data_IF_669575921447
#
_entry.id   IF_669575921447
#
_cell.length_a   1.000
_cell.length_b   1.000
_cell.length_c   1.000
_cell.angle_alpha   90.00
_cell.angle_beta   90.00
_cell.angle_gamma   90.00
#
_symmetry.space_group_name_H-M   'P 1'
#
loop_
_entity.id
_entity.type
_entity.pdbx_description
1 polymer ?
#
# COMPACT_ATOMS: atom_id res chain seq x y z
N UNK A 1 14.09 -19.75 -48.60
CA UNK A 1 12.99 -19.73 -48.22
C UNK A 1 12.96 -20.18 -46.74
N UNK A 2 13.82 -21.32 -46.57
CA UNK A 2 13.65 -22.12 -45.41
C UNK A 2 14.52 -20.97 -44.35
N UNK A 3 15.80 -20.55 -44.70
CA UNK A 3 16.60 -19.67 -44.00
C UNK A 3 15.97 -17.99 -43.32
N UNK A 4 14.96 -18.06 -43.93
CA UNK A 4 13.75 -16.54 -43.66
C UNK A 4 13.26 -17.34 -42.20
N UNK A 5 12.32 -18.05 -42.78
CA UNK A 5 11.72 -18.98 -41.50
C UNK A 5 12.30 -18.89 -40.65
N UNK A 6 12.90 -20.11 -40.57
CA UNK A 6 14.10 -20.18 -39.44
C UNK A 6 14.65 -18.57 -38.12
N UNK A 7 15.02 -18.06 -38.95
CA UNK A 7 14.99 -16.64 -38.20
C UNK A 7 14.04 -16.18 -37.68
N UNK A 8 12.23 -16.11 -38.38
CA UNK A 8 11.58 -15.72 -37.63
C UNK A 8 11.29 -16.55 -36.36
N UNK A 9 11.44 -18.24 -36.47
CA UNK A 9 11.21 -18.72 -35.21
C UNK A 9 11.90 -18.55 -33.89
N UNK A 10 13.20 -18.13 -34.19
CA UNK A 10 13.69 -17.59 -33.36
C UNK A 10 13.51 -16.35 -32.91
N UNK A 11 13.44 -15.70 -33.77
CA UNK A 11 12.99 -13.58 -33.07
C UNK A 11 11.30 -14.07 -32.25
N UNK A 12 10.66 -15.04 -32.93
CA UNK A 12 9.49 -15.20 -31.86
C UNK A 12 9.88 -15.77 -30.50
N UNK A 13 10.45 -17.17 -31.00
CA UNK A 13 10.65 -17.52 -29.42
C UNK A 13 11.63 -16.68 -28.72
N UNK A 14 12.48 -15.94 -28.93
CA UNK A 14 12.92 -14.62 -28.26
C UNK A 14 12.18 -13.72 -27.81
N UNK A 15 11.15 -13.01 -28.43
CA UNK A 15 9.85 -12.22 -27.71
C UNK A 15 9.01 -12.50 -27.08
N UNK A 16 9.13 -14.08 -26.74
CA UNK A 16 7.85 -14.67 -26.46
C UNK A 16 8.49 -14.99 -24.80
N UNK A 17 10.11 -15.70 -24.91
CA UNK A 17 11.23 -15.33 -23.57
C UNK A 17 10.98 -13.75 -23.20
N UNK A 18 11.62 -12.45 -23.57
CA UNK A 18 11.58 -11.55 -23.21
C UNK A 18 9.68 -10.78 -22.47
N UNK A 19 8.70 -11.32 -22.74
CA UNK A 19 7.72 -11.05 -22.57
C UNK A 19 7.04 -12.09 -21.05
N UNK A 20 7.65 -13.12 -21.06
CA UNK A 20 7.36 -14.39 -19.67
C UNK A 20 8.19 -13.42 -18.63
N UNK A 21 9.14 -13.24 -18.91
CA UNK A 21 10.35 -12.51 -18.00
C UNK A 21 9.60 -11.13 -17.51
N UNK A 22 9.33 -10.19 -18.51
CA UNK A 22 8.84 -9.02 -17.54
C UNK A 22 7.46 -9.33 -17.03
N UNK A 23 6.75 -10.34 -17.89
CA UNK A 23 5.25 -10.72 -17.08
C UNK A 23 5.82 -11.16 -15.44
N UNK A 24 6.85 -11.97 -15.40
CA UNK A 24 7.28 -12.57 -13.61
C UNK A 24 7.71 -11.41 -13.36
N UNK A 25 8.47 -10.69 -13.28
CA UNK A 25 9.07 -9.51 -12.58
C UNK A 25 8.30 -8.82 -12.31
N UNK A 26 6.65 -8.52 -13.18
CA UNK A 26 5.81 -7.41 -12.99
C UNK A 26 4.88 -8.18 -11.84
N UNK A 27 4.66 -9.35 -11.74
CA UNK A 27 4.21 -10.51 -10.83
C UNK A 27 4.71 -10.65 -9.39
N UNK A 28 6.28 -10.53 -9.55
CA UNK A 28 7.00 -10.50 -8.46
C UNK A 28 6.75 -9.08 -7.61
N UNK A 29 6.72 -8.48 -8.05
CA UNK A 29 7.22 -6.59 -7.82
C UNK A 29 5.46 -6.56 -7.19
N UNK A 30 4.44 -7.29 -7.42
CA UNK A 30 3.34 -7.16 -7.26
C UNK A 30 2.98 -7.72 -5.82
N UNK A 31 3.71 -8.85 -5.99
CA UNK A 31 2.98 -9.99 -5.25
C UNK A 31 4.29 -9.19 -3.58
N UNK A 32 5.56 -8.41 -3.91
CA UNK A 32 6.32 -7.85 -2.73
C UNK A 32 5.21 -6.51 -2.05
N UNK A 33 4.82 -6.21 -3.14
CA UNK A 33 3.60 -4.77 -2.56
C UNK A 33 2.83 -5.26 -1.57
N UNK A 34 1.64 -6.05 -2.12
CA UNK A 34 0.80 -6.62 -1.13
C UNK A 34 1.24 -7.43 -0.06
N UNK A 35 2.65 -8.47 -0.18
CA UNK A 35 3.41 -8.63 1.50
C UNK A 35 3.26 -7.50 2.24
N UNK A 36 3.63 -6.69 1.47
CA UNK A 36 3.75 -5.45 2.56
C UNK A 36 2.61 -4.56 3.05
N UNK A 37 1.79 -4.41 2.27
CA UNK A 37 0.55 -4.13 2.71
C UNK A 37 -0.35 -5.24 3.60
N UNK A 38 -0.52 -5.68 3.23
CA UNK A 38 -0.83 -7.43 4.66
C UNK A 38 -0.30 -7.37 6.48
N UNK A 39 1.40 -7.37 5.72
CA UNK A 39 2.17 -7.14 7.16
C UNK A 39 1.86 -5.87 7.78
N UNK A 40 1.47 -4.54 6.94
CA UNK A 40 0.85 -3.18 7.51
C UNK A 40 -0.26 -3.46 8.61
N UNK A 41 -1.01 -3.97 7.79
CA UNK A 41 -2.83 -4.00 8.18
C UNK A 41 -2.34 -5.29 9.78
N UNK A 42 -1.51 -6.15 9.57
CA UNK A 42 -1.27 -7.02 10.93
C UNK A 42 -1.45 -6.16 11.92
N UNK A 43 -0.10 -5.33 11.93
CA UNK A 43 0.46 -4.25 12.53
C UNK A 43 -0.70 -3.58 12.87
N UNK A 44 -1.57 -2.53 12.25
CA UNK A 44 -2.86 -1.85 12.81
C UNK A 44 -4.11 -2.76 13.05
N UNK A 45 -4.01 -3.80 12.94
CA UNK A 45 -5.24 -4.77 13.77
C UNK A 45 -5.19 -4.59 14.75
N UNK A 46 -3.78 -4.55 15.50
CA UNK A 46 -3.40 -4.90 16.86
C UNK A 46 -4.18 -3.85 17.71
N UNK A 47 -4.80 -2.82 17.03
CA UNK A 47 -5.04 -1.25 17.65
C UNK A 47 -6.53 -1.55 17.29
N UNK A 48 -7.22 -2.90 17.02
CA UNK A 48 -8.71 -2.91 17.16
C UNK A 48 -9.31 -3.17 18.10
N UNK A 49 -10.56 -2.21 18.28
CA UNK A 49 -11.60 -2.57 19.36
C UNK A 49 -12.23 -3.99 19.32
N UNK A 50 -11.97 -4.07 20.01
CA UNK A 50 -12.48 -5.65 20.75
C UNK A 50 -12.88 -5.88 21.79
N UNK A 51 -14.38 -6.70 21.69
CA UNK A 51 -15.20 -7.27 23.22
C UNK A 51 -14.13 -6.93 24.22
N UNK A 52 -13.11 -8.05 24.42
CA UNK A 52 -12.33 -8.13 25.75
C UNK A 52 -11.49 -6.38 25.74
N UNK A 53 -11.15 -5.44 25.06
CA UNK A 53 -10.24 -4.42 25.34
C UNK A 53 -11.48 -3.40 25.05
N UNK A 54 -12.73 -3.35 24.89
CA UNK A 54 -13.87 -2.40 24.61
C UNK A 54 -13.84 -1.67 25.93
N UNK A 55 -13.91 -1.73 27.15
CA UNK A 55 -14.21 -0.87 28.29
C UNK A 55 -12.74 -0.12 28.36
N UNK A 56 -11.61 -0.66 28.72
CA UNK A 56 -10.26 0.11 28.74
C UNK A 56 -10.37 1.70 27.46
N UNK A 57 -10.64 0.82 26.88
CA UNK A 57 -11.06 2.00 25.07
C UNK A 57 -11.93 3.43 25.30
N UNK A 58 -13.05 3.03 25.86
CA UNK A 58 -13.88 3.80 25.97
C UNK A 58 -13.02 5.03 27.52
N UNK A 59 -12.77 4.00 28.34
CA UNK A 59 -12.21 5.05 29.49
C UNK A 59 -10.81 6.05 28.99
N UNK A 60 -9.88 5.30 28.10
CA UNK A 60 -8.75 6.14 27.62
C UNK A 60 -9.16 6.99 26.13
N UNK A 61 -10.54 6.77 25.80
CA UNK A 61 -11.16 7.78 25.03
C UNK A 61 -11.47 9.23 25.68
N UNK A 62 -11.82 8.63 26.75
CA UNK A 62 -12.78 9.82 27.43
C UNK A 62 -11.70 10.87 27.89
N UNK A 63 -10.56 10.12 28.40
CA UNK A 63 -9.93 10.67 29.27
C UNK A 63 -8.47 11.69 28.05
N UNK A 64 -8.47 11.47 26.78
CA UNK A 64 -7.88 11.84 25.78
C UNK A 64 -8.38 11.98 24.48
N UNK A 65 -9.15 13.14 24.67
CA UNK A 65 -9.77 13.86 23.34
C UNK A 65 -8.81 14.06 22.29
N UNK A 66 -9.42 14.07 21.18
CA UNK A 66 -8.44 14.20 20.21
C UNK A 66 -8.85 15.45 19.05
N UNK A 67 -8.31 16.43 19.19
CA UNK A 67 -8.62 17.53 18.27
C UNK A 67 -8.44 17.72 16.72
N UNK A 68 -9.17 17.62 15.71
CA UNK A 68 -8.68 17.43 14.32
C UNK A 68 -9.00 18.82 13.77
N UNK A 69 -9.07 20.12 14.26
CA UNK A 69 -9.15 21.32 13.54
C UNK A 69 -7.97 21.40 13.42
N UNK A 70 -7.86 22.29 12.11
CA UNK A 70 -6.71 22.60 11.56
C UNK A 70 -7.19 23.75 10.52
N UNK A 71 -6.55 25.41 10.59
CA UNK A 71 -6.79 25.83 9.79
C UNK A 71 -5.45 26.25 9.03
N UNK A 72 -5.79 26.60 7.22
CA UNK A 72 -5.40 26.60 6.32
C UNK A 72 -5.09 27.71 5.63
N UNK A 73 -4.06 28.38 5.13
CA UNK A 73 -3.83 29.78 4.41
C UNK A 73 -4.45 29.89 3.19
N UNK A 74 -4.10 30.64 2.64
CA UNK A 74 -4.53 30.47 0.81
C UNK A 74 -3.20 29.70 -0.24
N UNK A 75 -2.36 29.64 0.83
CA UNK A 75 -0.89 28.93 -0.31
C UNK A 75 -1.26 27.28 0.21
N UNK A 76 -1.95 26.94 1.00
CA UNK A 76 -2.35 26.04 1.27
C UNK A 76 -1.50 25.42 2.66
N UNK A 77 -1.06 26.00 3.28
CA UNK A 77 -0.40 25.59 4.54
C UNK A 77 -1.31 25.51 5.38
N UNK A 78 -1.10 24.80 6.30
CA UNK A 78 -1.35 24.92 7.82
C UNK A 78 -1.05 25.87 8.83
N UNK A 79 -1.85 26.48 8.96
CA UNK A 79 -1.48 27.69 9.77
C UNK A 79 -1.53 27.64 11.87
N UNK A 80 -2.50 26.87 12.14
CA UNK A 80 -2.84 26.34 13.22
C UNK A 80 -3.44 24.91 13.00
N UNK A 81 -3.19 24.74 14.72
CA UNK A 81 -4.02 23.18 14.89
C UNK A 81 -4.23 23.64 16.48
N UNK A 82 -5.40 23.12 16.68
CA UNK A 82 -6.29 23.85 18.05
C UNK A 82 -5.85 22.53 18.91
N UNK A 83 -5.31 22.83 19.91
CA UNK A 83 -4.91 21.99 21.26
C UNK A 83 -6.12 22.05 21.84
N UNK A 84 -6.38 20.67 22.25
CA UNK A 84 -7.70 20.69 23.43
C UNK A 84 -7.05 20.90 24.87
N UNK A 85 -7.67 22.03 25.54
CA UNK A 85 -7.08 22.03 27.03
C UNK A 85 -8.09 21.43 27.56
#
# INVERSE_FOLDING_TARGET
MAERLRKQEEEEKRRKLEIAEKQARKMEAFVEEKEKEVLQLQEEAKNFITPENLEARIEECLDNPRNYNFAINKDGRIVKRTVLS
#
